data_IF_908583021235
#
_entry.id   IF_908583021235
#
_cell.length_a   1.000
_cell.length_b   1.000
_cell.length_c   1.000
_cell.angle_alpha   90.00
_cell.angle_beta   90.00
_cell.angle_gamma   90.00
#
_symmetry.space_group_name_H-M   'P 1'
#
loop_
_entity.id
_entity.type
_entity.pdbx_description
1 polymer ?
#
# COMPACT_ATOMS: atom_id res chain seq x y z
N UNK A 1 4.69 -12.64 8.37
CA UNK A 1 4.10 -12.55 7.35
C UNK A 1 3.92 -11.07 6.08
N UNK A 2 4.30 -11.24 4.72
CA UNK A 2 4.84 -10.09 4.01
C UNK A 2 4.25 -8.83 3.61
N UNK A 3 4.40 -7.81 3.38
CA UNK A 3 4.20 -6.58 3.03
C UNK A 3 3.29 -7.31 1.62
N UNK A 4 3.87 -8.23 1.24
CA UNK A 4 3.43 -8.76 0.22
C UNK A 4 1.81 -8.57 -0.05
N UNK A 5 1.13 -9.61 1.30
CA UNK A 5 -0.17 -10.17 1.09
C UNK A 5 -1.06 -8.38 1.45
N UNK A 6 -0.80 -7.52 2.20
CA UNK A 6 -1.30 -6.12 2.33
C UNK A 6 -1.44 -5.66 1.13
N UNK A 7 -0.29 -6.13 0.21
CA UNK A 7 -0.20 -5.04 -1.35
C UNK A 7 -0.87 -5.96 -2.33
N UNK A 8 -0.84 -7.51 -1.99
CA UNK A 8 -1.74 -8.17 -3.01
C UNK A 8 -2.61 -7.72 -3.56
N UNK A 9 -4.10 -6.90 -3.60
CA UNK A 9 -5.34 -6.63 -4.52
C UNK A 9 -4.41 -5.41 -5.48
N UNK A 10 -3.48 -4.40 -4.64
CA UNK A 10 -2.60 -3.97 -5.71
C UNK A 10 -1.46 -4.05 -6.78
N UNK A 11 -0.89 -5.44 -6.37
CA UNK A 11 0.18 -6.17 -7.50
C UNK A 11 -0.77 -6.69 -8.13
N UNK A 12 -2.14 -7.56 -7.80
CA UNK A 12 -3.56 -8.10 -9.07
C UNK A 12 -3.74 -6.83 -9.80
N UNK A 13 -4.09 -5.85 -9.57
CA UNK A 13 -4.84 -4.64 -10.33
C UNK A 13 -3.62 -4.16 -11.37
N UNK A 14 -2.12 -3.99 -10.65
CA UNK A 14 -1.31 -3.35 -11.75
C UNK A 14 -0.67 -4.61 -12.72
N UNK A 15 -1.02 -6.07 -12.61
CA UNK A 15 -0.52 -6.95 -13.69
C UNK A 15 -1.48 -7.45 -14.45
N UNK A 16 -2.56 -7.08 -14.07
CA UNK A 16 -3.51 -7.83 -15.03
C UNK A 16 -3.71 -6.72 -16.29
N UNK A 17 -3.88 -7.05 -16.89
CA UNK A 17 -4.20 -6.50 -18.64
C UNK A 17 -5.22 -4.88 -18.31
N UNK A 18 -4.60 -4.17 -19.23
CA UNK A 18 -5.45 -2.54 -18.88
C UNK A 18 -6.63 -2.84 -19.77
N UNK A 19 -6.65 -3.56 -20.85
CA UNK A 19 -7.87 -3.48 -21.91
C UNK A 19 -8.97 -4.09 -20.95
N UNK A 20 -8.68 -5.11 -19.75
CA UNK A 20 -9.80 -5.12 -18.96
C UNK A 20 -10.21 -4.76 -17.28
N UNK A 21 -9.41 -3.62 -17.30
CA UNK A 21 -9.25 -2.77 -16.17
C UNK A 21 -10.76 -2.72 -14.75
N UNK A 22 -11.95 -3.19 -15.86
CA UNK A 22 -13.11 -3.48 -14.75
C UNK A 22 -12.72 -4.92 -13.98
N UNK A 23 -12.48 -6.06 -14.78
CA UNK A 23 -12.10 -7.37 -14.42
C UNK A 23 -10.72 -7.19 -13.28
N UNK A 24 -10.11 -6.28 -13.98
CA UNK A 24 -9.24 -6.55 -12.93
C UNK A 24 -9.47 -5.68 -11.11
N UNK A 25 -10.15 -4.40 -11.56
CA UNK A 25 -10.40 -3.35 -10.08
C UNK A 25 -11.06 -4.75 -9.44
N UNK A 26 -12.37 -5.65 -10.15
CA UNK A 26 -13.53 -6.76 -9.35
C UNK A 26 -12.10 -7.76 -8.88
N UNK A 27 -11.31 -7.82 -9.47
CA UNK A 27 -10.36 -9.01 -9.19
C UNK A 27 -9.91 -8.73 -7.39
N UNK A 28 -9.52 -7.32 -7.93
CA UNK A 28 -8.48 -6.91 -6.53
C UNK A 28 -9.36 -6.57 -5.63
N UNK A 29 -10.52 -6.44 -6.06
CA UNK A 29 -11.65 -6.06 -4.77
C UNK A 29 -11.82 -7.50 -3.82
N UNK A 30 -12.39 -8.24 -4.95
CA UNK A 30 -12.17 -10.02 -4.49
C UNK A 30 -11.16 -10.15 -3.19
N UNK A 31 -9.86 -9.95 -3.68
CA UNK A 31 -8.63 -10.63 -3.18
C UNK A 31 -8.66 -9.47 -1.46
N UNK A 32 -9.20 -7.80 -1.24
CA UNK A 32 -9.09 -7.11 -0.69
C UNK A 32 -9.94 -7.66 0.24
N UNK A 33 -11.24 -8.36 0.10
CA UNK A 33 -12.20 -8.59 0.35
C UNK A 33 -11.97 -9.99 1.70
N UNK A 34 -11.13 -10.99 0.44
CA UNK A 34 -11.04 -11.99 1.52
C UNK A 34 -9.84 -11.78 2.44
N UNK A 35 -8.85 -11.05 2.16
CA UNK A 35 -7.96 -11.12 2.70
C UNK A 35 -8.20 -10.25 4.16
N UNK A 36 -9.44 -9.34 4.15
CA UNK A 36 -10.05 -8.92 5.21
C UNK A 36 -10.48 -10.02 6.11
N UNK A 37 -11.45 -10.46 5.22
CA UNK A 37 -12.31 -11.90 6.06
C UNK A 37 -11.10 -12.68 6.70
N UNK A 38 -9.97 -13.14 5.81
CA UNK A 38 -8.61 -13.95 6.75
C UNK A 38 -8.36 -13.42 8.51
N UNK A 39 -8.20 -11.89 8.29
CA UNK A 39 -7.75 -11.26 9.44
C UNK A 39 -8.42 -11.11 9.85
N UNK A 40 -9.94 -10.83 10.28
CA UNK A 40 -10.95 -10.36 11.23
C UNK A 40 -11.11 -11.96 11.70
N UNK A 41 -11.15 -13.25 10.92
CA UNK A 41 -10.91 -14.32 11.36
C UNK A 41 -9.97 -14.80 12.46
N UNK A 42 -8.70 -14.35 12.04
CA UNK A 42 -7.41 -14.74 12.85
C UNK A 42 -7.43 -13.57 14.10
N UNK A 43 -8.58 -12.66 14.50
CA UNK A 43 -8.74 -12.33 15.54
C UNK A 43 -8.04 -10.67 15.40
N UNK A 44 -7.16 -10.51 14.35
CA UNK A 44 -6.40 -8.86 13.86
C UNK A 44 -7.15 -7.72 14.52
N UNK A 45 -6.89 -6.90 15.42
CA UNK A 45 -7.60 -6.01 15.37
C UNK A 45 -7.57 -4.84 14.37
N UNK A 46 -8.70 -3.90 14.40
CA UNK A 46 -9.37 -3.00 13.67
C UNK A 46 -7.77 -2.10 12.61
N UNK A 47 -6.92 -1.26 13.92
CA UNK A 47 -5.83 -1.01 13.86
C UNK A 47 -4.54 -1.23 12.39
N UNK A 48 -4.91 -2.37 11.94
CA UNK A 48 -4.03 -3.87 11.53
C UNK A 48 -5.12 -3.80 10.24
N UNK A 49 -6.29 -3.45 9.84
CA UNK A 49 -7.22 -3.07 8.85
C UNK A 49 -7.10 -2.30 7.91
N UNK A 50 -6.56 -1.13 8.55
CA UNK A 50 -6.95 0.49 7.81
C UNK A 50 -6.49 0.43 6.56
N UNK A 51 -5.55 -0.14 5.75
CA UNK A 51 -5.11 -0.68 4.64
C UNK A 51 -5.99 -1.23 3.86
N UNK A 52 -6.14 -2.32 4.39
CA UNK A 52 -7.43 -3.98 3.95
C UNK A 52 -8.40 -3.16 3.52
N UNK A 53 -9.43 -1.99 4.45
CA UNK A 53 -10.21 -1.57 4.50
C UNK A 53 -10.21 -0.59 3.34
N UNK A 54 -9.45 0.55 3.42
CA UNK A 54 -8.99 1.57 2.55
C UNK A 54 -8.68 0.90 0.84
N UNK A 55 -8.14 -0.36 0.49
CA UNK A 55 -7.85 -0.83 -0.90
C UNK A 55 -9.33 -1.25 -1.11
N UNK A 56 -10.51 -1.89 -0.04
CA UNK A 56 -11.68 -2.88 -0.16
C UNK A 56 -12.69 -1.31 -1.15
N UNK A 57 -12.49 -0.13 -0.34
CA UNK A 57 -13.49 0.78 -0.47
C UNK A 57 -12.95 1.15 -1.97
N UNK A 58 -11.80 1.47 -2.58
CA UNK A 58 -11.19 1.94 -3.24
C UNK A 58 -11.33 1.17 -4.77
N UNK A 59 -11.28 -0.36 -4.60
CA UNK A 59 -11.02 -1.41 -5.68
C UNK A 59 -12.73 -1.27 -5.54
N UNK A 60 -13.86 -1.31 -4.42
CA UNK A 60 -15.21 -1.27 -5.20
C UNK A 60 -15.85 0.24 -5.70
N UNK A 61 -15.01 1.24 -5.45
CA UNK A 61 -15.55 2.27 -6.41
C UNK A 61 -15.23 2.19 -7.29
N UNK A 62 -13.60 1.96 -7.85
CA UNK A 62 -13.31 1.54 -9.01
C UNK A 62 -13.80 1.03 -9.77
N UNK A 63 -13.97 -0.70 -9.25
CA UNK A 63 -14.94 -1.64 -10.32
C UNK A 63 -16.09 -0.92 -10.25
N UNK A 64 -16.85 -0.19 -10.00
CA UNK A 64 -18.31 0.51 -9.97
C UNK A 64 -18.26 1.62 -11.69
N UNK A 65 -17.29 2.18 -11.38
CA UNK A 65 -16.51 3.01 -12.03
C UNK A 65 -16.38 2.62 -13.67
N UNK A 66 -15.23 1.84 -13.43
CA UNK A 66 -15.11 0.74 -14.58
C UNK A 66 -16.41 0.47 -15.51
N UNK A 67 -16.86 -0.49 -14.64
CA UNK A 67 -18.34 -1.36 -15.03
C UNK A 67 -18.91 -0.13 -15.58
N UNK A 68 -19.57 0.88 -15.00
CA UNK A 68 -20.02 2.05 -15.36
C UNK A 68 -19.89 2.55 -16.58
N UNK A 69 -18.82 2.63 -16.77
CA UNK A 69 -18.28 3.72 -17.85
C UNK A 69 -16.93 2.99 -18.21
N UNK A 70 -16.64 1.89 -19.24
CA UNK A 70 -15.27 1.18 -19.25
C UNK A 70 -14.35 2.15 -20.04
N UNK A 71 -15.38 3.16 -20.87
CA UNK A 71 -14.00 4.28 -21.76
C UNK A 71 -14.32 5.41 -21.14
N UNK A 72 -13.85 5.19 -19.45
CA UNK A 72 -14.39 6.49 -18.59
C UNK A 72 -12.87 7.13 -18.39
N UNK A 73 -12.45 8.81 -19.04
CA UNK A 73 -10.92 9.12 -18.78
C UNK A 73 -10.40 9.19 -17.09
N UNK A 74 -10.88 7.97 -16.35
CA UNK A 74 -10.19 7.56 -15.36
C UNK A 74 -9.64 6.24 -15.61
N UNK A 75 -9.37 5.84 -16.49
CA UNK A 75 -9.04 4.49 -16.61
C UNK A 75 -6.75 4.94 -16.90
N UNK A 76 -7.18 6.01 -17.79
CA UNK A 76 -5.76 6.34 -18.18
C UNK A 76 -4.77 7.13 -16.68
N UNK A 77 -6.04 7.61 -15.56
CA UNK A 77 -5.25 7.65 -14.24
C UNK A 77 -5.44 6.65 -13.26
N UNK A 78 -5.98 5.58 -13.94
CA UNK A 78 -6.15 4.30 -12.68
C UNK A 78 -4.82 4.40 -11.78
N UNK A 79 -3.97 4.04 -12.44
CA UNK A 79 -2.15 3.74 -11.11
C UNK A 79 -1.75 4.79 -10.78
N UNK A 80 -1.96 6.17 -11.37
CA UNK A 80 -2.41 7.48 -10.28
C UNK A 80 -3.08 7.52 -9.08
N UNK A 81 -4.43 7.10 -9.72
CA UNK A 81 -5.48 7.25 -8.40
C UNK A 81 -4.90 5.95 -7.28
N UNK A 82 -4.38 4.77 -7.89
CA UNK A 82 -4.50 3.65 -6.77
C UNK A 82 -2.72 3.99 -5.93
N UNK A 83 -1.69 4.88 -6.37
CA UNK A 83 -0.68 5.55 -5.69
C UNK A 83 -1.23 6.42 -4.46
N UNK A 84 -1.88 7.46 -5.26
CA UNK A 84 -2.68 8.57 -4.40
C UNK A 84 -3.56 8.03 -3.65
N UNK A 85 -4.74 7.40 -3.49
CA UNK A 85 -5.20 6.87 -2.72
C UNK A 85 -4.34 5.73 -1.60
N UNK A 86 -3.36 4.77 -1.69
CA UNK A 86 -2.39 4.39 -0.65
C UNK A 86 -1.47 5.72 0.23
N UNK A 87 -1.34 6.89 -0.72
CA UNK A 87 -0.89 7.76 0.15
C UNK A 87 -1.79 8.71 1.11
N UNK A 88 -2.83 8.63 0.85
CA UNK A 88 -4.16 9.25 1.74
C UNK A 88 -4.31 7.77 2.95
N UNK A 89 -4.39 6.80 2.38
CA UNK A 89 -4.35 6.04 3.30
C UNK A 89 -2.96 5.85 4.22
N UNK A 90 -2.05 5.88 3.82
CA UNK A 90 -0.89 5.80 4.49
C UNK A 90 -0.59 7.26 5.59
N UNK A 91 -1.02 8.12 4.79
CA UNK A 91 -0.68 9.74 5.62
C UNK A 91 -1.93 9.94 6.52
N UNK A 92 -2.93 9.11 6.09
CA UNK A 92 -4.22 8.93 6.95
C UNK A 92 -3.54 8.26 8.29
N UNK A 93 -3.33 6.96 8.32
CA UNK A 93 -2.63 6.55 9.22
C UNK A 93 -1.93 7.40 10.26
N UNK A 94 -0.70 8.02 9.79
CA UNK A 94 -0.04 8.94 10.50
C UNK A 94 -0.91 9.72 11.44
N UNK A 95 -1.82 10.74 10.99
CA UNK A 95 -2.13 11.19 11.16
C UNK A 95 -2.96 11.08 12.38
N UNK A 96 -3.32 9.71 12.48
CA UNK A 96 -4.31 9.41 13.57
C UNK A 96 -3.44 8.87 14.30
N UNK A 97 -2.04 8.60 14.62
CA UNK A 97 -1.36 7.72 15.30
C UNK A 97 -0.67 6.95 15.33
N UNK A 98 -1.86 5.82 13.86
CA UNK A 98 -1.93 4.29 14.13
C UNK A 98 -1.00 3.89 12.62
N UNK A 99 0.25 4.28 12.62
CA UNK A 99 1.43 4.22 11.20
C UNK A 99 0.43 2.67 10.76
N UNK A 100 0.19 2.35 9.45
CA UNK A 100 -0.10 1.22 8.91
C UNK A 100 1.10 0.05 9.19
N UNK A 101 2.27 0.61 9.22
CA UNK A 101 3.12 -0.64 9.39
C UNK A 101 3.44 -1.20 10.44
N UNK A 102 2.67 -0.43 11.36
CA UNK A 102 2.87 -1.19 13.07
C UNK A 102 2.05 -2.37 12.70
N UNK A 103 0.39 -2.56 11.83
CA UNK A 103 0.08 -3.31 11.86
C UNK A 103 0.79 -5.04 11.67
N UNK A 104 1.95 -4.35 10.66
CA UNK A 104 2.50 -5.59 9.75
C UNK A 104 3.57 -6.03 10.82
N UNK A 105 4.02 -5.21 11.41
CA UNK A 105 5.79 -5.32 12.05
C UNK A 105 5.19 -5.98 13.56
N UNK A 106 3.76 -5.78 14.34
CA UNK A 106 3.41 -6.98 15.48
C UNK A 106 3.38 -7.83 14.68
N UNK A 107 3.33 -8.69 13.79
CA UNK A 107 3.07 -10.17 13.50
C UNK A 107 4.49 -10.74 13.52
N UNK A 108 5.31 -9.79 13.59
CA UNK A 108 6.88 -10.37 13.20
C UNK A 108 7.89 -10.00 14.77
N UNK A 109 7.18 -9.06 15.28
CA UNK A 109 7.94 -9.23 16.64
C UNK A 109 6.69 -9.07 18.01
N UNK A 110 8.02 -9.23 19.05
CA UNK A 110 7.24 -10.01 20.62
C UNK A 110 6.33 -8.79 20.90
N UNK A 111 5.58 -8.96 21.89
CA UNK A 111 4.56 -8.18 22.60
C UNK A 111 4.92 -7.24 23.48
N UNK A 112 6.05 -7.43 23.84
CA UNK A 112 6.80 -6.64 24.79
C UNK A 112 7.09 -5.54 24.67
N UNK A 113 7.72 -5.61 23.44
CA UNK A 113 8.12 -4.19 22.39
C UNK A 113 7.56 -3.39 21.67
N UNK A 114 6.13 -3.70 21.91
CA UNK A 114 4.95 -3.01 21.27
C UNK A 114 4.74 -1.59 21.60
N UNK A 115 5.21 -1.56 22.55
CA UNK A 115 5.03 -0.19 23.74
C UNK A 115 5.73 0.58 23.76
N UNK A 116 7.09 0.42 22.87
CA UNK A 116 8.55 0.84 23.27
C UNK A 116 8.16 2.18 22.24
N UNK A 117 8.37 2.86 23.08
CA UNK A 117 9.10 4.95 21.84
C UNK A 117 9.46 4.13 20.77
N UNK A 118 11.24 3.28 20.37
CA UNK A 118 11.49 3.17 19.74
C UNK A 118 10.94 2.32 18.47
N UNK A 119 10.19 1.30 18.84
CA UNK A 119 9.11 0.48 17.95
C UNK A 119 8.32 1.58 17.23
N UNK A 120 7.51 2.61 18.29
CA UNK A 120 6.26 3.39 17.46
C UNK A 120 6.90 3.95 16.51
N UNK A 121 8.68 5.09 16.95
CA UNK A 121 9.18 6.12 16.09
C UNK A 121 9.27 4.80 14.79
N UNK A 122 9.95 3.67 14.98
CA UNK A 122 10.63 3.42 13.24
C UNK A 122 9.13 2.90 12.92
N UNK A 123 7.80 2.63 13.00
CA UNK A 123 7.30 2.34 11.98
C UNK A 123 6.22 4.15 11.94
N UNK A 124 6.30 4.54 12.89
CA UNK A 124 6.03 6.03 11.67
C UNK A 124 7.26 6.39 10.50
N UNK A 125 8.20 6.08 10.70
CA UNK A 125 9.61 6.84 10.06
C UNK A 125 9.12 5.81 8.85
N UNK A 126 8.86 4.71 8.88
CA UNK A 126 8.97 3.53 7.53
C UNK A 126 7.73 4.04 7.01
N UNK A 127 6.33 4.35 7.83
CA UNK A 127 4.75 4.64 7.18
C UNK A 127 5.14 5.97 6.12
N UNK A 128 6.05 6.90 6.79
CA UNK A 128 6.12 8.30 6.50
C UNK A 128 6.95 8.32 4.73
N UNK A 129 8.12 7.36 4.97
CA UNK A 129 8.26 7.29 3.46
C UNK A 129 7.74 5.81 2.64
N UNK A 130 6.84 5.03 3.08
CA UNK A 130 5.85 5.08 2.08
C UNK A 130 4.90 6.05 1.99
N UNK A 131 4.70 6.81 2.83
CA UNK A 131 3.40 7.76 2.29
C UNK A 131 4.31 8.73 1.25
N UNK A 132 5.04 9.17 1.02
CA UNK A 132 6.33 10.07 0.55
C UNK A 132 6.22 9.06 -0.58
N UNK A 133 6.49 7.96 -0.94
CA UNK A 133 7.05 7.59 -2.06
C UNK A 133 5.72 7.38 -3.17
N UNK A 134 4.26 7.07 -2.48
CA UNK A 134 3.14 6.83 -3.08
C UNK A 134 3.38 8.44 -3.58
N UNK A 135 2.93 9.12 -2.52
CA UNK A 135 2.55 10.47 -2.91
C UNK A 135 3.33 10.95 -4.63
N UNK A 136 4.38 10.46 -4.55
CA UNK A 136 5.34 11.09 -6.11
C UNK A 136 4.92 10.51 -6.83
N UNK A 137 5.09 8.87 -6.64
CA UNK A 137 4.68 7.81 -7.91
C UNK A 137 3.23 8.43 -8.21
N UNK A 138 2.29 8.76 -7.46
CA UNK A 138 0.90 9.17 -7.93
C UNK A 138 1.05 11.00 -8.53
N UNK A 139 1.74 11.58 -8.65
CA UNK A 139 2.03 13.05 -8.92
C UNK A 139 2.46 12.41 -10.42
N UNK A 140 3.74 11.65 -10.40
CA UNK A 140 4.22 11.09 -11.53
C UNK A 140 3.66 10.59 -13.05
N UNK A 141 2.92 9.51 -12.13
CA UNK A 141 1.92 8.85 -12.96
C UNK A 141 0.98 9.66 -13.40
N UNK A 142 0.41 11.01 -12.58
CA UNK A 142 -0.19 11.82 -13.48
C UNK A 142 -0.12 12.75 -14.52
N UNK A 143 1.21 12.90 -14.38
CA UNK A 143 1.64 13.22 -15.56
C UNK A 143 1.86 12.70 -16.56
N UNK A 144 2.25 10.98 -16.25
CA UNK A 144 2.81 10.51 -17.79
C UNK A 144 1.27 9.82 -17.97
N UNK A 145 0.11 10.01 -17.49
CA UNK A 145 -1.24 9.58 -17.88
C UNK A 145 -1.67 11.04 -18.98
N UNK A 146 -1.35 12.36 -18.25
CA UNK A 146 -1.42 13.89 -18.76
C UNK A 146 -1.28 13.44 -20.32
N UNK A 147 0.13 13.12 -20.34
CA UNK A 147 0.96 13.12 -21.68
C UNK A 147 0.48 12.10 -22.73
N UNK A 148 -0.46 11.25 -22.15
CA UNK A 148 -1.19 10.31 -23.17
C UNK A 148 -0.42 8.62 -22.85
N UNK A 149 0.63 8.86 -22.09
CA UNK A 149 1.49 7.39 -21.91
C UNK A 149 1.07 6.76 -21.07
N UNK A 150 0.09 6.63 -20.07
CA UNK A 150 -0.71 5.84 -19.01
C UNK A 150 -0.49 4.55 -18.85
N UNK A 151 -0.54 3.95 -19.63
CA UNK A 151 -0.50 2.17 -20.23
C UNK A 151 0.86 1.74 -20.35
N UNK A 152 1.87 3.06 -21.12
CA UNK A 152 3.58 2.64 -21.39
C UNK A 152 3.99 1.89 -20.44
N UNK A 153 5.31 1.04 -21.22
CA UNK A 153 6.65 0.84 -20.48
C UNK A 153 7.56 1.43 -19.28
N UNK A 154 7.55 2.72 -19.35
CA UNK A 154 7.67 3.79 -18.18
C UNK A 154 6.80 3.96 -17.43
N UNK A 155 5.63 4.17 -17.53
CA UNK A 155 4.69 4.32 -16.18
C UNK A 155 4.64 2.81 -15.67
N UNK A 156 4.91 1.57 -16.29
CA UNK A 156 4.61 0.46 -15.10
C UNK A 156 6.10 0.45 -14.25
N UNK A 157 7.24 1.05 -14.88
CA UNK A 157 8.38 1.04 -14.33
C UNK A 157 8.71 2.02 -12.86
N UNK A 158 7.91 3.22 -13.17
CA UNK A 158 7.38 4.23 -12.46
C UNK A 158 6.46 3.43 -11.33
N UNK A 159 5.81 2.74 -11.36
CA UNK A 159 4.54 2.35 -10.78
C UNK A 159 5.48 1.17 -9.33
N UNK A 160 6.31 0.26 -10.56
CA UNK A 160 7.01 -0.48 -9.86
C UNK A 160 8.39 0.43 -8.66
N UNK A 161 8.65 1.11 -9.32
CA UNK A 161 9.92 1.90 -7.96
C UNK A 161 8.96 2.10 -7.24
N UNK A 162 7.50 2.76 -7.46
CA UNK A 162 6.63 3.36 -6.41
C UNK A 162 6.88 2.18 -5.33
N UNK A 163 6.48 1.12 -5.62
CA UNK A 163 6.77 -0.34 -4.40
C UNK A 163 7.95 -0.32 -3.80
N UNK A 164 9.02 -0.81 -4.87
CA UNK A 164 10.33 -1.13 -4.49
C UNK A 164 10.99 -0.39 -3.41
N UNK A 165 11.35 0.98 -3.80
CA UNK A 165 12.01 1.63 -3.36
C UNK A 165 11.45 1.57 -1.42
N UNK A 166 10.53 2.15 -1.57
CA UNK A 166 10.04 2.08 0.42
C UNK A 166 10.29 1.02 0.36
N UNK A 167 9.86 -0.37 -0.22
CA UNK A 167 10.32 -2.07 0.52
C UNK A 167 11.83 -2.05 0.43
N UNK A 168 12.61 -1.96 -0.20
CA UNK A 168 14.29 -1.61 0.11
C UNK A 168 14.46 -0.73 1.22
N UNK A 169 14.17 0.38 1.49
CA UNK A 169 14.28 0.85 2.37
C UNK A 169 13.87 0.73 3.93
N UNK A 170 12.59 0.16 4.01
CA UNK A 170 11.68 -0.76 5.18
C UNK A 170 12.96 -1.62 5.50
N UNK A 171 13.24 -2.56 4.88
CA UNK A 171 14.05 -3.76 4.81
C UNK A 171 15.67 -3.55 5.54
N UNK A 172 15.88 -2.44 4.91
CA UNK A 172 17.41 -2.24 5.07
C UNK A 172 17.14 -0.95 6.64
N UNK A 173 16.29 -0.32 7.04
CA UNK A 173 15.98 0.42 7.91
C UNK A 173 15.99 -0.38 9.16
N UNK A 174 15.57 -1.48 9.15
CA UNK A 174 14.25 -2.65 10.10
C UNK A 174 16.06 -3.26 10.54
N UNK A 175 16.93 -3.81 9.73
CA UNK A 175 17.83 -4.28 10.02
C UNK A 175 19.07 -3.26 10.52
N UNK A 176 19.32 -2.53 10.44
CA UNK A 176 19.99 -0.92 11.02
C UNK A 176 19.09 -0.71 12.04
N UNK A 177 17.90 -0.66 12.56
CA UNK A 177 17.41 -0.49 13.75
C UNK A 177 17.66 -1.73 14.54
N UNK A 178 17.35 -3.35 14.43
CA UNK A 178 17.59 -4.18 15.05
C UNK A 178 19.60 -4.27 15.07
N UNK A 179 20.26 -3.90 14.61
CA UNK A 179 21.76 -3.96 14.40
C UNK A 179 21.89 -2.82 15.87
N UNK A 180 21.54 -1.86 15.58
CA UNK A 180 21.35 -0.65 16.85
C UNK A 180 21.46 -1.03 17.93
N UNK A 181 20.11 -1.98 18.26
CA UNK A 181 19.56 -2.71 19.47
C UNK A 181 20.49 -3.90 19.93
N UNK A 182 20.94 -4.70 19.41
CA UNK A 182 21.71 -5.75 19.45
C UNK A 182 23.08 -5.00 20.04
N UNK A 183 24.03 -4.10 19.93
CA UNK A 183 24.69 -3.26 20.41
C UNK A 183 24.86 -2.76 21.90
N UNK A 184 23.20 -2.35 22.19
CA UNK A 184 22.86 -2.04 23.72
C UNK A 184 22.39 -2.68 24.37
N UNK A 185 22.29 -3.80 24.04
CA UNK A 185 21.95 -4.95 24.70
C UNK A 185 23.07 -5.45 26.26
N UNK A 186 22.87 -6.05 27.63
CA UNK A 186 24.17 -5.96 28.44
C UNK A 186 24.24 -7.61 28.37
#
# INVERSE_FOLDING_TARGET
MSYLRTFLPWIIFAVLPSGSWQWAALAALVVAVAVIAQQVRAGVGFDALIIELGSAVFFAALAVIAFADPHSGLHDYSAALSSGTLAVIAGGSLAIGKPFTMGIAKRTTPREVWGLKPFIRTNVVITAAWTVAFALTALVLAVVAHAGNAHSTPATLIQIAGFALPMIFTVRYVAHVQAKAAKVAP
#
